data_IF_094200179862
#
_entry.id   IF_094200179862
#
_cell.length_a   1.000
_cell.length_b   1.000
_cell.length_c   1.000
_cell.angle_alpha   90.00
_cell.angle_beta   90.00
_cell.angle_gamma   90.00
#
_symmetry.space_group_name_H-M   'P 1'
#
loop_
_entity.id
_entity.type
_entity.pdbx_description
1 polymer ?
#
# COMPACT_ATOMS: atom_id res chain seq x y z
N UNK A 1 -5.47 -20.34 7.00
CA UNK A 1 -4.19 -19.82 6.88
C UNK A 1 -4.12 -18.78 7.29
N UNK A 2 -2.81 -18.86 8.57
CA UNK A 2 -3.02 -17.48 9.63
C UNK A 2 -1.95 -16.27 8.43
N UNK A 3 -2.46 -15.40 8.60
CA UNK A 3 -1.76 -14.10 8.20
C UNK A 3 -0.92 -13.56 8.49
N UNK A 4 0.42 -13.37 7.73
CA UNK A 4 1.58 -12.53 8.51
C UNK A 4 1.50 -11.16 8.95
N UNK A 5 0.08 -10.87 8.74
CA UNK A 5 0.02 -9.32 9.93
C UNK A 5 -0.75 -9.63 10.81
N UNK A 6 -0.93 -9.71 11.89
CA UNK A 6 -1.62 -9.76 13.01
C UNK A 6 -1.39 -8.76 14.15
N UNK A 7 -2.46 -8.44 14.90
CA UNK A 7 -2.19 -7.23 15.69
C UNK A 7 -3.19 -5.91 15.43
N UNK A 8 -2.59 -4.94 15.98
CA UNK A 8 -3.18 -3.53 16.03
C UNK A 8 -3.04 -2.94 14.43
N UNK A 9 -4.08 -2.35 13.76
CA UNK A 9 -3.90 -1.69 12.51
C UNK A 9 -2.69 -0.71 12.41
N UNK A 10 -1.51 -1.32 11.80
CA UNK A 10 -0.53 0.03 11.24
C UNK A 10 -1.31 1.36 10.80
N UNK A 11 -0.69 2.37 11.13
CA UNK A 11 -1.07 3.55 10.13
C UNK A 11 -0.89 3.16 8.47
N UNK A 12 -0.26 2.96 8.20
CA UNK A 12 0.45 2.84 6.17
C UNK A 12 -0.95 1.52 6.27
N UNK A 13 -1.21 0.64 6.69
CA UNK A 13 -2.27 -0.54 6.53
C UNK A 13 -3.86 0.20 6.22
N UNK A 14 -3.63 1.52 7.29
CA UNK A 14 -5.25 1.97 7.19
C UNK A 14 -5.47 2.99 5.99
N UNK A 15 -4.17 3.79 5.51
CA UNK A 15 -3.93 4.92 4.03
C UNK A 15 -4.66 3.26 2.94
N UNK A 16 -3.74 2.04 3.55
CA UNK A 16 -3.34 1.39 2.27
C UNK A 16 -5.29 1.31 2.11
N UNK A 17 -6.07 0.33 3.28
CA UNK A 17 -7.37 0.36 3.01
C UNK A 17 -7.99 1.36 2.33
N UNK A 18 -8.30 2.56 3.27
CA UNK A 18 -8.99 3.91 2.20
C UNK A 18 -8.84 3.68 0.86
N UNK A 19 -7.94 4.16 0.42
CA UNK A 19 -7.85 3.80 -1.15
C UNK A 19 -8.46 2.86 -1.87
N UNK A 20 -7.79 1.44 -0.97
CA UNK A 20 -7.59 0.30 -1.63
C UNK A 20 -10.03 0.06 -1.75
N UNK A 21 -10.29 0.36 -0.84
CA UNK A 21 -11.66 0.52 -1.11
C UNK A 21 -12.84 1.83 -2.21
N UNK A 22 -12.11 3.02 -2.20
CA UNK A 22 -12.29 3.68 -3.17
C UNK A 22 -11.99 2.95 -4.11
N UNK A 23 -10.99 2.63 -4.95
CA UNK A 23 -10.55 2.17 -6.17
C UNK A 23 -11.30 0.68 -6.28
N UNK A 24 -11.67 -0.27 -5.47
CA UNK A 24 -12.81 -1.14 -5.14
C UNK A 24 -13.77 -0.72 -5.56
N UNK A 25 -14.63 -0.13 -5.10
CA UNK A 25 -15.63 0.57 -5.34
C UNK A 25 -16.04 1.42 -6.87
N UNK A 26 -15.13 1.93 -7.00
CA UNK A 26 -15.14 2.47 -8.53
C UNK A 26 -14.84 1.63 -9.70
N UNK A 27 -14.49 0.14 -9.48
CA UNK A 27 -14.21 -0.83 -10.02
C UNK A 27 -12.94 -0.63 -10.94
N UNK A 28 -11.78 0.21 -10.54
CA UNK A 28 -10.52 0.62 -11.45
C UNK A 28 -9.24 -0.28 -10.79
N UNK A 29 -9.42 -1.16 -9.87
CA UNK A 29 -8.97 -2.37 -9.76
C UNK A 29 -8.36 -3.10 -10.81
N UNK A 30 -6.79 -3.28 -11.29
CA UNK A 30 -5.99 -3.98 -12.44
C UNK A 30 -6.29 -5.17 -11.85
N UNK A 31 -5.78 -5.62 -10.83
CA UNK A 31 -5.21 -7.03 -10.56
C UNK A 31 -6.19 -7.67 -9.39
N UNK A 32 -7.52 -7.31 -8.91
CA UNK A 32 -8.64 -7.80 -9.23
C UNK A 32 -9.85 -8.41 -9.70
N UNK A 33 -10.30 -9.86 -9.32
CA UNK A 33 -10.82 -10.69 -9.79
C UNK A 33 -12.39 -10.23 -9.77
N UNK A 34 -13.85 -9.96 -10.84
CA UNK A 34 -14.73 -9.78 -10.79
C UNK A 34 -15.19 -10.89 -9.81
N UNK A 35 -16.01 -10.82 -9.23
CA UNK A 35 -16.87 -11.38 -7.78
C UNK A 35 -15.90 -11.58 -6.77
N UNK A 36 -15.01 -11.50 -6.43
CA UNK A 36 -13.72 -10.98 -5.18
C UNK A 36 -14.58 -9.94 -4.28
N UNK A 37 -15.04 -10.78 -3.09
CA UNK A 37 -15.51 -9.85 -2.19
C UNK A 37 -14.79 -8.28 -1.44
N UNK A 38 -15.14 -7.56 -0.96
CA UNK A 38 -14.07 -6.12 -0.31
C UNK A 38 -13.01 -6.82 0.65
N UNK A 39 -13.84 -7.63 1.56
CA UNK A 39 -13.23 -8.27 2.68
C UNK A 39 -12.16 -9.23 2.05
N UNK A 40 -12.39 -10.05 0.99
CA UNK A 40 -11.15 -11.21 0.45
C UNK A 40 -10.25 -10.25 -0.11
N UNK A 41 -10.74 -9.15 -0.93
CA UNK A 41 -9.49 -8.36 -1.69
C UNK A 41 -8.85 -7.67 -0.60
N UNK A 42 -9.04 -7.20 0.41
CA UNK A 42 -8.34 -6.51 1.42
C UNK A 42 -7.45 -7.79 2.34
N UNK A 43 -7.84 -8.22 2.66
CA UNK A 43 -7.41 -9.26 3.79
C UNK A 43 -6.24 -9.98 2.90
N UNK A 44 -6.37 -10.38 1.51
CA UNK A 44 -5.22 -10.72 0.72
C UNK A 44 -4.40 -9.83 0.38
N UNK A 45 -4.40 -8.20 0.24
CA UNK A 45 -3.15 -7.50 0.29
C UNK A 45 -2.29 -7.13 1.28
N UNK A 46 -3.07 -6.83 2.61
CA UNK A 46 -3.06 -6.68 3.55
C UNK A 46 -2.39 -8.06 4.82
N UNK A 47 -2.17 -9.38 3.71
CA UNK A 47 -1.75 -10.59 4.62
C UNK A 47 -2.13 -10.84 5.60
N UNK A 48 -3.55 -10.61 5.99
CA UNK A 48 -4.58 -11.15 7.44
C UNK A 48 -5.87 -11.84 6.95
N UNK A 49 -6.89 -11.95 8.08
CA UNK A 49 -7.54 -12.65 7.93
C UNK A 49 -8.81 -11.63 7.52
N UNK A 50 -9.94 -12.31 7.11
CA UNK A 50 -11.30 -11.81 6.43
C UNK A 50 -12.17 -11.08 7.42
N UNK A 51 -11.88 -11.88 9.19
CA UNK A 51 -12.53 -11.11 9.99
C UNK A 51 -11.74 -10.06 10.29
N UNK A 52 -10.68 -10.09 10.36
CA UNK A 52 -9.82 -8.42 10.88
C UNK A 52 -10.32 -7.58 10.31
N UNK A 53 -10.18 -7.48 8.83
CA UNK A 53 -10.69 -6.82 7.93
C UNK A 53 -12.58 -6.46 7.99
N UNK A 54 -13.45 -7.47 8.10
CA UNK A 54 -14.49 -6.97 8.40
C UNK A 54 -14.53 -6.08 9.92
N UNK A 55 -14.09 -6.93 11.10
CA UNK A 55 -14.24 -5.64 12.20
C UNK A 55 -13.75 -4.52 12.24
N UNK A 56 -12.70 -4.23 11.46
CA UNK A 56 -12.45 -2.99 11.33
C UNK A 56 -13.38 -2.10 10.67
N UNK A 57 -14.02 -2.56 9.53
CA UNK A 57 -14.83 -1.96 8.52
C UNK A 57 -15.97 -1.96 9.45
N UNK A 58 -16.60 -2.74 10.33
CA UNK A 58 -17.51 -2.43 11.02
C UNK A 58 -17.54 -0.97 12.41
N UNK A 59 -16.12 -0.95 12.87
CA UNK A 59 -16.24 -0.20 14.11
C UNK A 59 -15.86 1.20 12.88
N UNK A 60 -15.21 1.44 11.95
CA UNK A 60 -15.31 2.27 11.34
C UNK A 60 -16.55 2.67 10.92
N UNK A 61 -17.00 4.01 11.30
CA UNK A 61 -18.23 4.50 10.50
C UNK A 61 -18.21 5.11 8.87
N UNK A 62 -17.05 5.73 9.02
CA UNK A 62 -16.63 6.20 7.48
C UNK A 62 -15.07 5.57 7.65
N UNK A 63 -15.19 5.29 5.81
CA UNK A 63 -13.79 5.10 4.73
C UNK A 63 -13.80 5.21 3.81
N UNK A 64 -12.60 6.42 3.04
CA UNK A 64 -12.93 6.84 1.79
C UNK A 64 -13.96 8.32 2.00
N UNK A 65 -13.97 8.98 3.07
CA UNK A 65 -14.67 10.33 3.44
C UNK A 65 -15.49 9.72 2.98
N UNK A 66 -16.68 8.86 3.25
CA UNK A 66 -18.32 8.66 3.32
C UNK A 66 -18.48 7.13 4.40
N UNK A 67 -19.67 7.55 4.41
CA UNK A 67 -20.52 6.58 5.37
C UNK A 67 -20.61 5.44 4.92
N UNK A 68 -19.91 4.53 5.70
CA UNK A 68 -19.94 2.73 5.13
C UNK A 68 -21.52 2.57 4.92
N UNK A 69 -21.75 1.98 4.43
CA UNK A 69 -23.20 1.42 4.15
C UNK A 69 -23.26 0.22 4.64
N UNK A 70 -24.21 -0.56 5.62
CA UNK A 70 -24.73 -1.93 6.02
C UNK A 70 -24.11 -2.87 5.04
N UNK A 71 -23.85 -3.57 5.48
CA UNK A 71 -22.82 -5.06 4.71
C UNK A 71 -21.93 -4.90 3.47
N UNK A 72 -21.61 -3.31 3.61
CA UNK A 72 -20.54 -3.11 2.64
C UNK A 72 -19.07 -4.24 2.10
N UNK A 73 -18.57 -4.99 3.41
CA UNK A 73 -17.76 -6.25 3.15
C UNK A 73 -18.05 -7.04 2.55
N UNK A 74 -19.84 -7.00 1.91
CA UNK A 74 -19.21 -8.15 1.17
C UNK A 74 -19.78 -7.49 -0.16
N UNK A 75 -19.67 -6.50 -0.41
CA UNK A 75 -19.97 -6.15 -1.93
C UNK A 75 -18.89 -6.81 -2.77
N UNK A 76 -19.18 -7.10 -3.92
CA UNK A 76 -17.87 -7.79 -4.78
C UNK A 76 -17.59 -6.83 -5.55
N UNK A 77 -16.54 -7.03 -6.42
CA UNK A 77 -15.89 -6.30 -7.35
C UNK A 77 -16.32 -6.56 -8.64
N UNK A 78 -16.75 -4.97 -9.32
CA UNK A 78 -17.24 -4.92 -10.41
C UNK A 78 -16.42 -3.55 -11.27
N UNK A 79 -15.70 -4.22 -11.98
CA UNK A 79 -14.34 -3.89 -12.71
C UNK A 79 -15.28 -2.47 -13.88
N UNK A 80 -15.01 -1.71 -14.08
CA UNK A 80 -15.65 -0.39 -14.83
C UNK A 80 -14.48 -0.72 -16.33
N UNK A 81 -15.44 -0.09 -17.38
CA UNK A 81 -15.07 -0.41 -18.91
C UNK A 81 -14.05 0.79 -19.28
N UNK A 82 -14.08 1.95 -18.67
CA UNK A 82 -13.43 3.15 -19.03
C UNK A 82 -12.88 3.67 -17.31
N UNK A 83 -11.92 3.68 -17.95
CA UNK A 83 -10.74 4.01 -17.07
C UNK A 83 -10.01 5.40 -17.29
N UNK A 84 -10.05 6.64 -16.50
CA UNK A 84 -10.00 7.61 -17.02
C UNK A 84 -7.85 7.74 -16.62
N UNK A 85 -7.48 9.07 -16.86
CA UNK A 85 -5.94 9.36 -16.36
C UNK A 85 -6.31 9.87 -14.88
N UNK A 86 -7.36 10.37 -14.30
CA UNK A 86 -7.84 10.69 -12.94
C UNK A 86 -7.74 9.51 -11.78
N UNK A 87 -8.12 8.58 -12.60
CA UNK A 87 -8.19 6.91 -12.18
C UNK A 87 -6.61 6.04 -11.83
N UNK A 88 -5.99 6.64 -12.74
CA UNK A 88 -4.82 6.01 -12.73
C UNK A 88 -4.07 6.82 -11.84
N UNK A 89 -4.02 7.63 -11.12
CA UNK A 89 -3.48 8.73 -10.10
C UNK A 89 -4.02 8.17 -9.07
N UNK A 90 -4.97 7.53 -9.22
CA UNK A 90 -6.22 6.98 -7.49
C UNK A 90 -5.11 5.44 -7.62
N UNK A 91 -5.26 4.71 -8.64
CA UNK A 91 -4.58 3.38 -8.74
C UNK A 91 -2.65 3.80 -8.50
N UNK A 92 -2.27 4.60 -8.71
CA UNK A 92 -0.52 4.70 -8.55
C UNK A 92 -0.71 5.25 -7.10
N UNK A 93 -1.64 6.16 -6.27
CA UNK A 93 -1.51 6.22 -4.70
C UNK A 93 -1.66 5.27 -4.21
N UNK A 94 -2.68 4.31 -4.52
CA UNK A 94 -2.85 2.83 -3.64
C UNK A 94 -1.47 1.93 -4.13
N UNK A 95 -0.71 1.92 -5.03
CA UNK A 95 0.15 1.32 -5.14
C UNK A 95 0.99 1.86 -4.19
N UNK A 96 1.73 2.85 -4.17
CA UNK A 96 2.17 3.68 -3.53
C UNK A 96 1.84 3.41 -1.98
N UNK A 97 0.94 3.54 -1.52
CA UNK A 97 0.58 3.37 0.00
C UNK A 97 0.58 2.30 0.00
N UNK A 98 0.52 0.60 -0.66
CA UNK A 98 0.56 -0.45 -0.60
C UNK A 98 2.46 -0.34 -0.36
N UNK A 99 3.13 -0.19 -1.23
CA UNK A 99 4.66 -0.17 -0.99
C UNK A 99 5.11 0.45 0.66
N UNK A 100 4.65 1.27 1.12
CA UNK A 100 4.60 1.88 2.37
C UNK A 100 4.35 0.97 3.13
N UNK A 101 3.12 0.69 3.50
CA UNK A 101 2.77 -0.77 4.30
C UNK A 101 3.73 -2.04 4.17
N UNK A 102 4.32 -2.24 3.07
CA UNK A 102 5.13 -3.67 3.38
C UNK A 102 6.45 -3.27 3.93
N UNK A 103 6.56 -2.14 3.58
CA UNK A 103 8.01 -1.44 4.24
C UNK A 103 7.83 -1.41 5.89
N UNK A 104 6.95 -0.93 6.45
CA UNK A 104 6.72 -0.75 7.94
C UNK A 104 6.29 -2.27 8.05
N UNK A 105 5.67 -3.09 7.42
CA UNK A 105 5.15 -4.63 8.35
C UNK A 105 6.63 -5.29 8.30
N UNK A 106 7.52 -5.07 7.41
CA UNK A 106 9.14 -5.87 7.07
C UNK A 106 9.57 -5.10 8.33
N UNK A 107 9.98 -3.81 9.17
CA UNK A 107 10.07 -3.02 9.77
C UNK A 107 9.89 -4.16 11.44
N UNK A 108 8.65 -3.67 11.42
CA UNK A 108 8.23 -4.30 12.73
C UNK A 108 8.44 -5.96 12.85
N UNK A 109 8.83 -7.13 12.07
CA UNK A 109 9.60 -7.82 11.77
C UNK A 109 10.96 -8.18 12.42
N UNK A 110 11.63 -7.09 11.78
CA UNK A 110 13.06 -6.63 11.98
C UNK A 110 12.94 -6.68 13.80
N UNK A 111 12.28 -6.08 14.54
CA UNK A 111 12.88 -5.19 15.60
C UNK A 111 12.03 -6.52 17.00
N UNK A 112 11.54 -7.48 16.47
CA UNK A 112 11.35 -8.50 17.34
C UNK A 112 12.80 -9.39 17.75
N UNK A 113 13.73 -9.16 17.48
CA UNK A 113 14.65 -9.71 17.69
C UNK A 113 15.01 -9.16 19.08
N UNK A 114 15.78 -9.94 19.96
CA UNK A 114 16.03 -9.30 21.82
C UNK A 114 17.24 -8.67 21.49
N UNK A 115 16.75 -7.17 22.11
CA UNK A 115 18.20 -6.63 22.24
C UNK A 115 18.51 -6.60 23.28
N UNK A 116 19.57 -7.35 23.89
CA UNK A 116 20.20 -7.44 24.24
C UNK A 116 20.70 -5.99 24.98
N UNK A 117 20.52 -5.16 26.03
CA UNK A 117 21.48 -4.13 26.78
C UNK A 117 22.74 -3.97 26.29
N UNK A 118 22.90 -3.20 25.61
CA UNK A 118 24.19 -2.21 25.50
C UNK A 118 23.62 -0.66 24.76
N UNK A 119 23.14 -0.01 25.95
CA UNK A 119 23.58 1.44 25.58
C UNK A 119 24.54 1.76 25.43
N UNK A 120 25.04 2.67 24.22
CA UNK A 120 26.03 3.66 23.88
C UNK A 120 25.59 4.43 23.03
N UNK A 121 25.45 5.38 22.90
CA UNK A 121 25.31 6.80 22.29
C UNK A 121 26.34 6.60 20.98
N UNK A 122 25.92 6.84 19.91
CA UNK A 122 26.98 7.74 18.73
C UNK A 122 26.11 8.03 17.86
N UNK A 123 26.15 9.30 17.09
CA UNK A 123 25.49 10.11 15.88
C UNK A 123 26.52 9.29 14.77
N UNK A 124 25.80 8.74 13.97
CA UNK A 124 26.29 8.32 12.76
C UNK A 124 25.34 8.79 11.28
N UNK A 125 26.40 10.21 10.84
CA UNK A 125 25.61 10.46 9.56
C UNK A 125 25.80 9.32 8.17
N UNK A 126 24.60 9.30 8.11
CA UNK A 126 24.31 7.92 6.64
C UNK A 126 24.35 8.70 5.86
N UNK A 127 25.01 8.95 4.75
CA UNK A 127 24.58 10.02 3.36
C UNK A 127 23.90 8.74 2.48
N UNK A 128 22.75 9.05 1.64
CA UNK A 128 21.99 8.53 0.29
C UNK A 128 23.41 8.44 -0.62
N UNK A 129 24.57 7.55 -0.56
CA UNK A 129 24.81 6.91 -2.16
C UNK A 129 23.85 6.15 -2.92
N UNK A 130 23.81 6.54 -4.09
CA UNK A 130 22.89 6.11 -5.04
C UNK A 130 21.41 6.29 -5.54
N UNK A 131 21.58 7.66 -5.81
CA UNK A 131 20.43 8.40 -6.48
C UNK A 131 21.03 8.90 -7.48
N UNK A 132 21.74 8.62 -8.81
CA UNK A 132 22.14 9.29 -9.67
C UNK A 132 21.12 9.89 -10.31
N UNK A 133 21.20 11.46 -10.00
CA UNK A 133 20.12 12.61 -10.91
C UNK A 133 20.30 12.37 -12.45
N UNK A 134 18.75 11.97 -12.81
CA UNK A 134 18.61 11.83 -14.34
C UNK A 134 18.94 12.84 -15.27
N UNK A 135 19.29 13.88 -14.79
CA UNK A 135 20.09 15.09 -15.48
C UNK A 135 21.68 14.75 -15.89
N UNK A 136 22.35 13.24 -15.06
CA UNK A 136 23.18 13.10 -15.42
C UNK A 136 23.40 12.56 -16.90
N UNK A 137 22.27 11.48 -16.97
CA UNK A 137 22.13 10.53 -17.73
C UNK A 137 21.97 11.37 -19.64
N UNK A 138 21.33 12.61 -19.43
CA UNK A 138 21.05 13.16 -20.69
C UNK A 138 22.66 13.48 -21.06
N UNK A 139 23.08 14.08 -19.69
CA UNK A 139 24.25 14.81 -20.38
C UNK A 139 25.36 13.82 -21.25
N UNK A 140 25.54 12.36 -21.02
CA UNK A 140 26.42 11.67 -21.15
C UNK A 140 25.72 11.05 -22.83
N UNK A 141 24.42 10.86 -23.22
CA UNK A 141 24.01 10.83 -24.06
C UNK A 141 24.20 12.30 -25.42
N UNK A 142 23.89 13.05 -25.30
CA UNK A 142 24.95 14.22 -25.82
C UNK A 142 25.82 14.50 -26.03
N UNK A 143 26.74 14.24 -25.51
CA UNK A 143 28.11 14.36 -25.74
C UNK A 143 28.67 13.09 -26.85
N UNK A 144 27.95 11.88 -26.76
CA UNK A 144 28.50 10.70 -27.92
C UNK A 144 27.74 10.87 -29.40
N UNK A 145 26.97 12.04 -29.38
CA UNK A 145 26.07 12.45 -30.20
C UNK A 145 26.94 13.27 -31.23
N UNK A 146 27.66 14.32 -30.43
CA UNK A 146 28.95 15.50 -31.39
C UNK A 146 29.92 14.87 -31.97
N UNK A 147 30.39 13.38 -32.09
CA UNK A 147 31.78 13.18 -32.38
C UNK A 147 31.54 11.70 -33.58
N UNK A 148 30.09 11.84 -34.17
CA UNK A 148 30.21 10.64 -35.12
C UNK A 148 29.74 11.41 -36.84
#
# INVERSE_FOLDING_TARGET
MKGRNMGRWLPAEEVYADLAISCFLEGILDDCACGTTLRQYIARRLHCDEMRVTKKLRQNKTLAGGLIQRNFNRRHFARTRHVTPSDMDKVTSLKLAYLRFETELAQIKGKDVPASTSSLSSSAQRSPSNRMAIASLLNEAESRNRHA
#
